data_IF_514126166514
#
_entry.id   IF_514126166514
#
_cell.length_a   1.000
_cell.length_b   1.000
_cell.length_c   1.000
_cell.angle_alpha   90.00
_cell.angle_beta   90.00
_cell.angle_gamma   90.00
#
_symmetry.space_group_name_H-M   'P 1'
#
loop_
_entity.id
_entity.type
_entity.pdbx_description
1 polymer ?
#
# COMPACT_ATOMS: atom_id res chain seq x y z
N UNK A 1 -15.47 -19.19 19.42
CA UNK A 1 -15.51 -18.07 18.61
C UNK A 1 -13.77 -17.47 18.08
N UNK A 2 -13.20 -17.82 17.16
CA UNK A 2 -12.13 -17.64 16.87
C UNK A 2 -12.06 -16.43 16.78
N UNK A 3 -11.40 -15.66 17.89
CA UNK A 3 -10.99 -14.31 18.01
C UNK A 3 -10.64 -13.96 16.89
N UNK A 4 -10.57 -13.10 15.96
CA UNK A 4 -9.81 -12.24 15.01
C UNK A 4 -8.40 -11.38 15.45
N UNK A 5 -7.62 -11.42 15.36
CA UNK A 5 -6.52 -10.51 15.52
C UNK A 5 -6.15 -10.15 14.72
N UNK A 6 -6.59 -8.94 14.44
CA UNK A 6 -5.77 -7.76 13.44
C UNK A 6 -4.17 -7.56 13.10
N UNK A 7 -3.90 -7.73 14.14
CA UNK A 7 -2.16 -7.97 13.97
C UNK A 7 -1.93 -9.07 13.40
N UNK A 8 -2.48 -10.01 13.90
CA UNK A 8 -1.65 -11.83 12.63
C UNK A 8 -2.19 -11.62 11.49
N UNK A 9 -3.25 -10.97 10.71
CA UNK A 9 -3.27 -10.69 9.39
C UNK A 9 -2.27 -9.87 8.81
N UNK A 10 -2.00 -8.25 9.61
CA UNK A 10 -0.78 -7.68 9.49
C UNK A 10 0.08 -8.19 9.46
N UNK A 11 0.95 -9.28 10.26
CA UNK A 11 2.23 -9.73 10.25
C UNK A 11 2.00 -10.68 8.66
N UNK A 12 1.01 -11.40 8.47
CA UNK A 12 0.92 -12.41 7.51
C UNK A 12 0.99 -11.70 5.82
N UNK A 13 0.51 -10.56 6.24
CA UNK A 13 0.39 -9.39 5.32
C UNK A 13 2.34 -8.83 5.20
N UNK A 14 2.52 -9.00 5.80
CA UNK A 14 4.15 -7.77 6.04
C UNK A 14 4.77 -9.01 5.61
N UNK A 15 5.04 -10.71 5.61
CA UNK A 15 5.38 -11.65 5.40
C UNK A 15 5.67 -11.97 4.42
N UNK A 16 4.48 -11.58 3.27
CA UNK A 16 4.51 -11.42 1.78
C UNK A 16 4.84 -10.62 1.18
N UNK A 17 5.04 -9.24 1.66
CA UNK A 17 5.03 -7.95 0.78
C UNK A 17 6.21 -7.52 0.39
N UNK A 18 7.63 -7.72 1.23
CA UNK A 18 8.68 -7.59 0.67
C UNK A 18 9.68 -6.41 0.96
N UNK A 19 8.54 -5.58 0.92
CA UNK A 19 9.18 -3.71 0.92
C UNK A 19 8.09 -3.20 1.69
N UNK A 20 7.78 -1.89 1.64
CA UNK A 20 7.49 -1.02 2.77
C UNK A 20 6.35 -1.05 3.02
N UNK A 21 5.91 -0.90 4.49
CA UNK A 21 4.08 -1.37 4.62
C UNK A 21 3.88 0.23 5.75
N UNK A 22 2.50 0.99 5.21
CA UNK A 22 2.32 1.79 6.26
C UNK A 22 0.84 1.47 6.57
N UNK A 23 0.46 1.88 7.89
CA UNK A 23 -0.88 2.28 8.10
C UNK A 23 -1.27 3.07 8.63
N UNK A 24 -2.34 4.12 8.39
CA UNK A 24 -3.39 4.61 8.96
C UNK A 24 -4.84 4.65 9.11
N UNK A 25 -5.01 4.79 10.37
CA UNK A 25 -6.80 4.54 10.69
C UNK A 25 -6.73 2.99 9.94
N UNK A 26 -8.08 2.48 9.00
CA UNK A 26 -8.00 1.85 8.60
C UNK A 26 -7.78 1.13 7.34
N UNK A 27 -6.56 2.04 6.59
CA UNK A 27 -5.65 1.76 5.69
C UNK A 27 -4.65 1.50 5.68
N UNK A 28 -4.43 0.18 5.09
CA UNK A 28 -2.98 -0.07 4.98
C UNK A 28 -2.96 -0.05 3.52
N UNK A 29 -0.77 0.37 3.23
CA UNK A 29 -0.64 0.92 2.36
C UNK A 29 0.75 -0.09 1.96
N UNK A 30 0.83 -0.64 0.83
CA UNK A 30 2.56 -1.32 0.41
C UNK A 30 2.93 -0.98 -0.82
N UNK A 31 4.50 -0.92 -0.61
CA UNK A 31 5.20 -0.75 -2.20
C UNK A 31 5.34 -2.26 -2.33
N UNK A 32 5.87 -3.18 -3.77
CA UNK A 32 6.48 -4.18 -3.67
C UNK A 32 6.96 -4.38 -5.60
N UNK A 33 7.38 -5.74 -5.21
CA UNK A 33 8.28 -5.59 -6.35
C UNK A 33 8.18 -5.74 -7.49
N UNK A 34 6.48 -5.98 -7.90
CA UNK A 34 5.16 -6.29 -8.81
C UNK A 34 5.45 -4.91 -9.64
N UNK A 35 6.14 -3.81 -9.34
CA UNK A 35 5.96 -2.51 -9.04
C UNK A 35 4.66 -1.53 -9.09
N UNK A 36 3.99 -2.34 -7.91
CA UNK A 36 2.56 -1.97 -7.99
C UNK A 36 2.72 -1.02 -5.87
N UNK A 37 1.64 -0.29 -5.77
CA UNK A 37 1.39 -0.25 -4.83
C UNK A 37 0.22 -0.36 -4.50
N UNK A 38 -0.32 -0.97 -2.94
CA UNK A 38 -1.62 -1.78 -2.63
C UNK A 38 -2.16 -0.62 -1.73
N UNK A 39 -3.17 -0.90 -1.62
CA UNK A 39 -4.62 -0.12 -0.81
C UNK A 39 -5.35 -1.49 0.13
N UNK A 40 -5.17 -1.21 1.28
CA UNK A 40 -6.25 -2.65 1.94
C UNK A 40 -7.23 -1.89 2.96
N UNK A 41 -8.15 -2.35 3.41
CA UNK A 41 -8.57 -1.85 4.61
C UNK A 41 -8.45 -2.86 5.22
N UNK A 42 -7.87 -2.55 6.89
CA UNK A 42 -7.28 -3.21 7.57
C UNK A 42 -8.22 -3.78 8.96
N UNK A 43 -9.44 -3.40 8.43
CA UNK A 43 -10.78 -4.32 9.42
C UNK A 43 -10.82 -5.76 8.80
N UNK A 44 -11.22 -5.52 7.55
CA UNK A 44 -11.57 -6.40 6.95
C UNK A 44 -10.29 -7.22 6.10
N UNK A 45 -9.05 -6.80 6.11
CA UNK A 45 -8.18 -7.23 5.02
C UNK A 45 -8.43 -7.63 3.69
N UNK A 46 -9.14 -6.63 2.73
CA UNK A 46 -9.83 -6.84 1.76
C UNK A 46 -8.98 -6.00 0.77
N UNK A 47 -8.51 -6.31 0.06
CA UNK A 47 -7.80 -5.16 -1.18
C UNK A 47 -8.90 -4.60 -1.97
N UNK A 48 -7.99 -3.35 -1.94
CA UNK A 48 -9.31 -1.99 -2.49
C UNK A 48 -8.82 -1.84 -3.52
N UNK A 49 -7.48 -1.50 -3.46
CA UNK A 49 -6.94 -1.28 -4.29
C UNK A 49 -5.39 -1.38 -5.46
N UNK A 50 -5.17 -1.77 -6.34
CA UNK A 50 -4.13 -2.22 -7.25
C UNK A 50 -3.33 -0.67 -7.79
N UNK A 51 -3.07 -0.18 -7.88
CA UNK A 51 -2.15 1.12 -7.94
C UNK A 51 -1.06 0.60 -9.31
N UNK A 52 -0.98 0.94 -10.48
CA UNK A 52 -0.07 0.43 -11.33
C UNK A 52 0.43 1.90 -12.07
N UNK A 53 1.59 1.74 -12.00
CA UNK A 53 2.33 3.24 -13.13
C UNK A 53 3.63 3.03 -13.25
N UNK A 54 4.30 2.71 -11.41
CA UNK A 54 5.46 2.29 -11.58
C UNK A 54 6.01 1.51 -12.82
N UNK A 55 7.44 1.81 -13.11
CA UNK A 55 7.65 1.28 -14.63
C UNK A 55 9.29 -0.10 -13.53
N UNK A 56 9.40 -0.11 -12.19
CA UNK A 56 10.13 -1.10 -11.64
C UNK A 56 10.20 -1.08 -9.82
N UNK A 57 10.25 -1.48 -9.23
CA UNK A 57 10.12 -1.86 -8.08
C UNK A 57 9.88 -1.23 -7.20
N UNK A 58 8.65 -0.38 -6.27
CA UNK A 58 8.20 0.40 -5.17
C UNK A 58 9.32 -0.13 -3.84
N UNK A 59 9.79 1.07 -3.43
CA UNK A 59 11.36 0.67 -2.60
C UNK A 59 10.28 1.20 -1.30
N UNK A 60 9.60 2.38 -1.56
CA UNK A 60 9.28 3.27 0.13
C UNK A 60 7.66 3.66 -0.26
N UNK A 61 7.01 3.97 0.36
CA UNK A 61 5.67 4.49 0.39
C UNK A 61 5.40 5.39 1.89
N UNK A 62 4.21 6.42 1.98
CA UNK A 62 3.81 7.24 3.16
C UNK A 62 2.48 7.72 2.57
N UNK A 63 1.95 7.58 3.49
CA UNK A 63 0.64 8.30 3.40
C UNK A 63 0.18 9.34 4.28
N UNK A 64 -0.49 10.43 3.89
CA UNK A 64 -1.07 11.87 5.36
C UNK A 64 -2.65 11.48 4.52
N UNK A 65 -3.81 11.09 5.09
CA UNK A 65 -5.02 11.61 5.02
C UNK A 65 -5.20 10.23 3.78
N UNK A 66 -6.22 11.01 2.99
CA UNK A 66 -6.46 10.62 1.47
C UNK A 66 -4.89 11.07 0.52
N UNK A 67 -3.71 10.87 0.76
CA UNK A 67 -2.86 11.52 -0.19
C UNK A 67 -1.97 10.20 0.07
N UNK A 68 -1.66 9.10 -0.74
CA UNK A 68 0.27 8.20 -0.81
C UNK A 68 0.95 8.56 -1.83
N UNK A 69 2.26 8.58 -1.35
CA UNK A 69 3.39 8.86 -1.90
C UNK A 69 3.93 7.75 -2.08
N UNK A 70 4.46 7.13 -3.33
CA UNK A 70 5.15 5.93 -3.50
C UNK A 70 6.74 6.73 -4.30
N UNK A 71 7.97 6.05 -3.67
CA UNK A 71 9.03 6.15 -4.54
C UNK A 71 9.73 4.89 -5.01
N UNK A 72 10.11 4.68 -6.12
CA UNK A 72 10.21 3.64 -6.93
C UNK A 72 11.79 3.78 -7.58
N UNK A 73 12.10 2.39 -7.87
CA UNK A 73 14.13 2.10 -8.52
C UNK A 73 13.91 2.84 -10.15
N UNK A 74 12.44 3.32 -10.57
CA UNK A 74 12.46 3.79 -11.70
C UNK A 74 12.36 5.52 -11.83
N UNK A 75 13.54 5.70 -10.57
CA UNK A 75 13.72 7.18 -10.68
C UNK A 75 12.21 8.14 -10.74
N UNK A 76 10.87 7.58 -10.38
CA UNK A 76 9.82 8.22 -10.45
C UNK A 76 9.33 8.47 -8.60
N UNK A 77 8.62 9.84 -8.35
CA UNK A 77 7.78 9.47 -7.31
C UNK A 77 6.42 10.14 -7.43
N UNK A 78 5.48 9.02 -7.18
CA UNK A 78 3.93 9.28 -7.31
C UNK A 78 3.13 9.41 -6.16
N UNK A 79 1.92 10.41 -6.95
CA UNK A 79 1.12 10.53 -5.75
C UNK A 79 -0.06 10.09 -6.13
N UNK A 80 -0.73 9.42 -4.97
CA UNK A 80 -1.89 8.91 -5.25
C UNK A 80 -3.30 9.09 -4.26
N UNK A 81 -4.76 9.17 -5.08
CA UNK A 81 -5.36 9.39 -4.19
C UNK A 81 -6.20 7.63 -2.88
N UNK A 82 -5.74 7.99 -2.03
CA UNK A 82 -6.01 6.63 -0.91
C UNK A 82 -7.37 6.05 -1.31
N UNK A 83 -8.37 7.33 -1.41
CA UNK A 83 -10.08 6.66 -0.98
C UNK A 83 -10.14 5.98 -3.12
N UNK A 84 -9.95 6.72 -4.60
CA UNK A 84 -9.75 6.40 -5.55
C UNK A 84 -8.92 4.96 -5.91
N UNK A 85 -8.03 5.32 -5.50
CA UNK A 85 -6.35 4.83 -6.44
C UNK A 85 -6.30 5.08 -7.66
N UNK A 86 -6.92 6.74 -7.92
CA UNK A 86 -5.85 7.59 -8.75
C UNK A 86 -5.06 7.98 -9.10
N UNK A 87 -3.73 7.96 -9.37
CA UNK A 87 -2.65 8.74 -9.81
C UNK A 87 -2.92 10.36 -10.06
N UNK A 88 -2.32 10.31 -9.20
CA UNK A 88 -2.88 12.29 -8.94
C UNK A 88 -1.46 13.13 -9.89
N UNK A 89 -0.20 12.64 -9.59
CA UNK A 89 1.28 12.90 -10.27
C UNK A 89 2.28 11.86 -10.65
N UNK A 90 2.71 12.59 -11.22
CA UNK A 90 4.45 11.30 -11.30
C UNK A 90 5.40 12.51 -11.34
#
# INVERSE_FOLDING_TARGET
ALSYDPNELASQVLARLGHDVVIQGDTIVSGSSDNTVRIWNATSGEEQHVLKGHSDIVLSVAIQGDTIVSGSSDKTVRIWNATSGEEQHV
#
